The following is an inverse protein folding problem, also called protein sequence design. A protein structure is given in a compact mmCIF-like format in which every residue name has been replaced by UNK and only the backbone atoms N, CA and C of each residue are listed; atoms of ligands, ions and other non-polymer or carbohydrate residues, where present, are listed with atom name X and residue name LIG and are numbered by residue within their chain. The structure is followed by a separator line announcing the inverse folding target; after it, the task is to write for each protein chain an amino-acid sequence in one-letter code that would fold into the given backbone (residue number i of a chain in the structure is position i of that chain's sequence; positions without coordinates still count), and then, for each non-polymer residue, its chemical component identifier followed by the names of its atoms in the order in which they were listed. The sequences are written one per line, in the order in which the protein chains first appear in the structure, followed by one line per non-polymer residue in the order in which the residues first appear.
data_IF_177188251845
#
_entry.id   IF_177188251845
#
_cell.length_a   1.000
_cell.length_b   1.000
_cell.length_c   1.000
_cell.angle_alpha   90.00
_cell.angle_beta   90.00
_cell.angle_gamma   90.00
#
_symmetry.space_group_name_H-M   'P 1'
#
loop_
_entity.id
_entity.type
_entity.pdbx_description
1 polymer ?
#
# COMPACT_ATOMS: atom_id res chain seq x y z
N UNK A 1 3.32 -33.78 -4.84
CA UNK A 1 3.15 -31.84 -3.85
C UNK A 1 4.38 -31.69 -3.54
N UNK A 2 4.75 -30.78 -2.90
CA UNK A 2 6.46 -30.63 -2.62
C UNK A 2 6.23 -30.00 -1.58
N UNK A 3 6.78 -29.82 -0.40
CA UNK A 3 6.39 -29.10 1.02
C UNK A 3 7.97 -27.96 0.60
N UNK A 4 7.08 -26.71 1.30
CA UNK A 4 7.73 -25.48 1.11
C UNK A 4 7.37 -24.07 2.13
N UNK A 5 8.68 -24.08 2.73
CA UNK A 5 8.96 -23.03 3.41
C UNK A 5 9.12 -21.50 3.34
N UNK A 6 8.36 -20.40 4.09
CA UNK A 6 8.59 -19.08 3.83
C UNK A 6 8.73 -18.85 4.90
N UNK A 7 10.11 -17.66 4.98
CA UNK A 7 10.65 -16.82 6.17
C UNK A 7 10.42 -15.32 5.85
N UNK A 8 9.62 -14.82 6.48
CA UNK A 8 9.61 -13.30 6.91
C UNK A 8 10.17 -13.10 8.11
N UNK A 9 11.23 -11.84 7.99
CA UNK A 9 12.41 -12.15 9.15
C UNK A 9 13.19 -10.32 9.39
N UNK A 10 12.57 -9.89 10.41
CA UNK A 10 12.35 -8.55 11.37
C UNK A 10 13.47 -9.33 12.16
N UNK A 11 13.82 -8.10 12.59
CA UNK A 11 14.72 -7.42 14.13
C UNK A 11 13.90 -8.95 15.61
N UNK A 12 13.22 -8.30 15.72
CA UNK A 12 12.14 -8.78 16.66
C UNK A 12 11.06 -9.89 16.59
N UNK A 13 10.41 -10.22 15.33
CA UNK A 13 9.65 -11.01 15.08
C UNK A 13 10.18 -11.54 13.78
N UNK A 14 10.17 -12.99 13.85
CA UNK A 14 10.25 -13.79 12.45
C UNK A 14 8.98 -14.81 12.33
N UNK A 15 7.95 -14.72 10.73
CA UNK A 15 7.31 -15.43 10.44
C UNK A 15 7.32 -16.39 9.74
N UNK A 16 7.01 -17.90 10.13
CA UNK A 16 7.29 -19.19 9.10
C UNK A 16 6.32 -19.73 8.32
N UNK A 17 6.35 -19.61 7.10
CA UNK A 17 4.96 -20.30 6.60
C UNK A 17 4.74 -21.61 5.77
N UNK A 18 4.73 -22.79 6.37
CA UNK A 18 4.89 -23.97 6.00
C UNK A 18 3.78 -24.16 5.05
N UNK A 19 3.83 -25.02 4.04
CA UNK A 19 2.86 -25.63 2.53
C UNK A 19 3.15 -26.38 1.89
N UNK A 20 2.29 -26.75 0.91
CA UNK A 20 2.44 -27.06 0.01
C UNK A 20 2.28 -26.44 -1.36
N UNK A 21 2.69 -27.17 -2.00
CA UNK A 21 3.27 -26.48 -3.71
C UNK A 21 2.70 -27.73 -4.59
N UNK A 22 2.20 -27.21 -5.32
CA UNK A 22 1.68 -27.67 -6.86
C UNK A 22 2.85 -27.93 -7.62
N UNK A 23 2.94 -29.02 -8.00
CA UNK A 23 3.84 -29.70 -9.10
C UNK A 23 3.54 -28.82 -10.35
N UNK A 24 4.52 -28.03 -10.59
CA UNK A 24 4.60 -26.56 -11.75
C UNK A 24 5.59 -27.51 -12.64
N UNK A 25 5.11 -28.17 -14.30
CA UNK A 25 6.03 -28.80 -15.61
C UNK A 25 7.71 -28.39 -15.22
N UNK A 26 8.10 -29.08 -15.04
CA UNK A 26 9.49 -28.59 -14.89
C UNK A 26 10.88 -27.89 -15.86
N UNK A 27 9.87 -27.38 -16.47
CA UNK A 27 10.09 -26.80 -18.05
C UNK A 27 10.70 -25.32 -17.99
N UNK A 28 10.20 -24.09 -16.67
CA UNK A 28 10.55 -23.63 -16.37
C UNK A 28 11.48 -23.12 -15.03
N UNK A 29 12.62 -22.99 -15.00
CA UNK A 29 13.36 -22.85 -13.49
C UNK A 29 13.65 -21.72 -13.03
N UNK A 30 12.97 -20.60 -13.56
CA UNK A 30 13.27 -19.59 -13.17
C UNK A 30 11.65 -19.27 -12.42
N UNK A 31 10.36 -19.84 -11.87
CA UNK A 31 9.38 -19.81 -11.33
C UNK A 31 9.37 -19.75 -9.62
N UNK A 32 9.54 -19.30 -9.03
CA UNK A 32 9.86 -19.67 -7.55
C UNK A 32 7.91 -20.01 -7.40
N UNK A 33 8.08 -21.85 -6.63
CA UNK A 33 6.87 -22.44 -6.66
C UNK A 33 5.86 -21.68 -5.68
N UNK A 34 4.43 -21.71 -6.02
CA UNK A 34 3.10 -21.35 -5.06
C UNK A 34 2.98 -21.91 -4.21
N UNK A 35 3.01 -21.08 -3.08
CA UNK A 35 2.63 -21.95 -1.54
C UNK A 35 0.97 -21.95 -1.65
N UNK A 36 -0.01 -22.77 -1.78
CA UNK A 36 -1.39 -23.03 -1.70
C UNK A 36 -1.87 -23.28 -0.95
N UNK A 37 -1.42 -24.03 -0.16
CA UNK A 37 -1.91 -25.10 1.27
C UNK A 37 -1.09 -24.87 2.36
N UNK A 38 -1.79 -24.06 3.25
CA UNK A 38 -0.72 -23.74 4.71
C UNK A 38 -0.72 -25.30 5.65
N UNK A 39 0.33 -25.76 5.77
CA UNK A 39 0.25 -27.35 6.55
C UNK A 39 0.51 -26.46 8.07
N UNK A 40 1.42 -25.80 8.53
CA UNK A 40 1.58 -24.87 9.90
C UNK A 40 2.17 -23.40 9.07
N UNK A 41 1.76 -22.87 10.69
CA UNK A 41 2.20 -21.30 10.47
C UNK A 41 3.06 -20.95 11.97
N UNK A 42 4.17 -20.42 11.80
CA UNK A 42 4.91 -20.34 12.71
C UNK A 42 5.42 -18.77 12.91
N UNK A 43 5.16 -18.18 14.18
CA UNK A 43 5.51 -16.44 14.72
C UNK A 43 6.30 -16.55 15.90
N UNK A 44 7.50 -16.24 15.47
CA UNK A 44 8.99 -16.28 16.73
C UNK A 44 8.70 -14.99 17.02
N UNK A 45 8.75 -14.23 18.32
CA UNK A 45 8.94 -13.16 19.01
C UNK A 45 9.87 -12.80 19.93
N UNK A 46 10.69 -11.84 19.52
CA UNK A 46 11.91 -11.75 20.38
C UNK A 46 11.06 -11.54 22.37
N UNK A 47 11.96 -12.49 23.05
CA UNK A 47 11.68 -12.61 24.11
C UNK A 47 10.49 -13.70 24.81
N UNK A 48 9.88 -14.08 23.99
CA UNK A 48 8.79 -15.34 23.65
C UNK A 48 9.86 -16.59 24.37
N UNK A 49 9.52 -17.57 25.23
CA UNK A 49 9.86 -19.11 25.91
C UNK A 49 9.67 -19.53 24.81
N UNK A 50 8.90 -19.39 23.70
CA UNK A 50 8.04 -20.52 22.84
C UNK A 50 7.37 -19.96 21.72
N UNK A 51 7.48 -20.47 20.34
CA UNK A 51 7.03 -19.88 18.98
C UNK A 51 5.46 -19.69 18.92
N UNK A 52 4.67 -19.23 18.77
CA UNK A 52 3.15 -19.04 18.51
C UNK A 52 3.13 -20.47 17.18
N UNK A 53 2.07 -21.29 17.56
CA UNK A 53 2.63 -22.60 16.15
C UNK A 53 0.61 -22.39 16.02
N UNK A 54 0.68 -22.46 14.84
CA UNK A 54 -0.90 -23.62 14.57
C UNK A 54 -0.88 -23.58 12.88
N UNK A 55 -1.93 -24.34 12.62
CA UNK A 55 -3.27 -24.18 11.11
C UNK A 55 -3.67 -23.15 10.65
N UNK A 56 -4.24 -23.46 9.58
CA UNK A 56 -4.81 -22.05 9.03
C UNK A 56 -5.80 -21.23 10.18
N UNK A 57 -6.92 -21.62 10.66
CA UNK A 57 -7.55 -20.73 11.81
C UNK A 57 -6.92 -20.07 12.61
N UNK A 58 -5.11 -20.70 13.09
CA UNK A 58 -4.67 -19.85 14.30
C UNK A 58 -3.90 -18.76 12.78
N UNK A 59 -3.46 -19.07 11.99
CA UNK A 59 -2.45 -17.91 11.01
C UNK A 59 -3.64 -16.33 10.62
N UNK A 60 -4.70 -17.14 10.46
CA UNK A 60 -6.09 -16.06 9.95
C UNK A 60 -6.55 -15.38 10.82
N UNK A 61 -6.77 -16.35 12.00
CA UNK A 61 -7.00 -15.31 13.35
C UNK A 61 -5.68 -14.08 13.99
N UNK A 62 -4.46 -14.51 13.78
CA UNK A 62 -3.56 -13.71 13.67
C UNK A 62 -2.83 -13.03 13.41
N UNK A 63 -3.18 -12.63 11.91
CA UNK A 63 -3.38 -12.01 11.03
C UNK A 63 -4.08 -11.05 10.55
N UNK A 64 -5.81 -11.61 11.19
CA UNK A 64 -6.91 -10.51 11.18
C UNK A 64 -6.93 -9.63 12.93
N UNK A 65 -5.76 -10.49 13.53
CA UNK A 65 -6.09 -9.80 14.87
C UNK A 65 -4.91 -8.61 15.12
N UNK A 66 -3.66 -8.78 14.59
CA UNK A 66 -2.83 -7.56 13.94
C UNK A 66 -3.08 -6.83 13.03
N UNK A 67 -3.73 -6.75 12.20
CA UNK A 67 -3.76 -5.69 11.47
C UNK A 67 -5.11 -5.08 11.81
N UNK A 68 -5.95 -5.48 12.74
CA UNK A 68 -7.53 -4.48 13.31
C UNK A 68 -6.92 -3.74 14.14
N UNK A 69 -5.95 -4.77 15.26
CA UNK A 69 -5.76 -3.33 16.48
C UNK A 69 -4.37 -2.27 15.81
N UNK A 70 -3.66 -2.75 14.42
CA UNK A 70 -2.77 -2.03 13.98
C UNK A 70 -3.44 -0.82 13.45
N UNK A 71 -5.01 -1.22 12.96
CA UNK A 71 -5.23 0.27 12.61
C UNK A 71 -6.26 0.94 13.48
N UNK A 72 -6.85 0.15 14.46
CA UNK A 72 -7.08 0.96 15.66
C UNK A 72 -5.82 2.19 16.52
N UNK A 73 -4.84 1.09 16.69
CA UNK A 73 -3.84 2.60 17.73
C UNK A 73 -2.90 2.96 16.60
N UNK A 74 -2.87 2.88 15.38
CA UNK A 74 -2.84 4.17 14.23
C UNK A 74 -2.99 4.98 14.06
N UNK A 75 -4.45 4.55 14.25
CA UNK A 75 -5.69 5.67 13.52
C UNK A 75 -6.20 6.60 14.91
N UNK A 76 -6.10 6.14 16.41
CA UNK A 76 -6.64 6.26 17.36
C UNK A 76 -8.56 6.53 17.20
N UNK A 77 -8.72 5.98 16.51
CA UNK A 77 -10.25 5.78 16.22
C UNK A 77 -10.36 4.12 17.00
N UNK A 78 -11.53 4.17 17.82
CA UNK A 78 -11.54 2.94 18.49
C UNK A 78 -12.48 2.20 16.92
N UNK A 79 -12.23 1.32 16.67
CA UNK A 79 -12.41 0.54 16.04
C UNK A 79 -13.23 -0.96 16.51
N UNK A 80 -14.60 -0.64 16.82
CA UNK A 80 -15.35 -1.64 17.67
C UNK A 80 -15.57 -2.80 16.59
N UNK A 81 -15.72 -2.92 15.68
CA UNK A 81 -15.55 -3.76 14.06
C UNK A 81 -14.46 -5.49 14.81
N UNK A 82 -13.15 -4.34 14.68
CA UNK A 82 -12.25 -4.87 14.87
C UNK A 82 -12.55 -5.98 16.68
N UNK A 83 -13.48 -5.83 17.77
CA UNK A 83 -13.59 -6.31 18.51
C UNK A 83 -15.02 -7.14 18.61
N UNK A 84 -15.91 -7.02 17.34
CA UNK A 84 -16.45 -8.05 17.08
C UNK A 84 -16.60 -9.09 17.07
N UNK A 85 -14.83 -9.83 16.78
CA UNK A 85 -13.99 -10.99 16.48
C UNK A 85 -13.46 -11.73 17.60
N UNK A 86 -14.08 -11.04 19.14
CA UNK A 86 -13.54 -11.40 20.46
C UNK A 86 -13.79 -13.00 20.44
N UNK A 87 -14.42 -13.71 19.70
CA UNK A 87 -14.21 -15.31 19.62
C UNK A 87 -13.06 -15.95 18.55
N UNK A 88 -12.14 -14.53 18.55
CA UNK A 88 -10.79 -15.23 17.34
C UNK A 88 -9.71 -15.89 18.42
N UNK A 89 -9.25 -17.33 17.92
CA UNK A 89 -8.20 -17.95 18.55
C UNK A 89 -6.72 -17.17 19.03
N UNK A 90 -6.65 -15.72 18.41
CA UNK A 90 -5.66 -14.35 18.71
C UNK A 90 -6.28 -13.32 18.76
N UNK A 91 -6.20 -12.58 20.16
CA UNK A 91 -6.65 -11.12 20.83
C UNK A 91 -5.10 -10.59 20.70
N UNK A 92 -4.96 -9.17 20.18
CA UNK A 92 -4.26 -7.89 20.41
C UNK A 92 -5.38 -7.13 21.73
N UNK A 93 -4.40 -6.50 22.72
CA UNK A 93 -5.05 -5.76 23.73
C UNK A 93 -4.08 -4.21 24.03
N UNK A 94 -4.26 -3.42 24.14
CA UNK A 94 -2.96 -2.31 24.71
C UNK A 94 -3.45 -2.46 26.13
N UNK A 95 -2.23 -2.22 26.68
CA UNK A 95 -1.68 -2.58 28.29
C UNK A 95 -1.91 -1.19 28.54
N UNK A 96 -0.19 -0.70 28.23
CA UNK A 96 0.30 0.57 28.48
C UNK A 96 0.11 1.55 26.98
N UNK A 97 0.56 2.90 27.06
CA UNK A 97 1.18 3.55 25.65
C UNK A 97 2.25 2.59 25.02
N UNK A 98 3.18 1.97 25.20
CA UNK A 98 4.50 1.30 24.79
C UNK A 98 4.04 -0.36 24.96
N UNK A 99 2.95 -0.42 25.72
CA UNK A 99 3.47 -2.14 25.98
C UNK A 99 1.65 -2.70 25.27
N UNK A 100 1.98 -3.73 24.73
CA UNK A 100 0.31 -4.49 24.03
C UNK A 100 0.69 -6.29 24.65
N UNK A 101 -0.55 -6.27 24.73
CA UNK A 101 -0.70 -8.04 25.13
C UNK A 101 -0.82 -8.90 23.83
N UNK A 102 -0.49 -9.90 23.75
CA UNK A 102 -0.91 -10.77 22.48
C UNK A 102 -0.99 -12.02 23.15
N UNK A 103 -2.82 -12.62 23.34
CA UNK A 103 -3.32 -13.65 23.96
C UNK A 103 -3.23 -14.72 22.61
N UNK A 104 -3.24 -15.62 22.73
CA UNK A 104 -3.83 -17.20 21.89
C UNK A 104 -4.40 -18.15 22.63
N UNK A 105 -5.19 -18.64 22.58
CA UNK A 105 -6.43 -19.69 22.64
C UNK A 105 -5.91 -20.83 21.77
N UNK A 106 -6.04 -21.69 22.56
CA UNK A 106 -6.00 -23.18 21.96
C UNK A 106 -7.36 -23.60 21.13
N UNK A 107 -7.44 -23.65 19.92
CA UNK A 107 -8.91 -24.58 19.67
C UNK A 107 -9.07 -25.45 20.01
N UNK A 108 -9.59 -26.14 20.86
CA UNK A 108 -10.31 -27.20 21.63
C UNK A 108 -11.02 -28.03 20.90
N UNK A 109 -10.31 -28.99 20.00
CA UNK A 109 -11.75 -29.88 19.10
C UNK A 109 -11.29 -31.14 19.62
N UNK A 110 -10.99 -31.75 20.96
CA UNK A 110 -10.79 -32.83 21.53
C UNK A 110 -11.32 -33.12 22.48
N UNK A 111 -12.20 -33.26 23.09
CA UNK A 111 -13.17 -33.68 24.55
C UNK A 111 -12.73 -34.43 25.38
N UNK A 112 -11.33 -34.89 24.64
CA UNK A 112 -10.45 -36.08 25.61
C UNK A 112 -9.38 -35.62 25.94
N UNK A 113 -9.21 -34.72 25.85
CA UNK A 113 -7.41 -34.36 26.06
C UNK A 113 -7.33 -33.15 27.55
N UNK A 114 -6.88 -34.18 28.47
CA UNK A 114 -6.96 -32.80 29.66
C UNK A 114 -5.71 -32.40 29.37
N UNK A 115 -5.39 -31.78 28.00
CA UNK A 115 -3.93 -30.88 28.35
C UNK A 115 -4.83 -29.24 28.55
N UNK A 116 -4.26 -29.08 29.58
CA UNK A 116 -4.86 -27.21 30.53
C UNK A 116 -5.15 -26.40 29.20
N UNK A 117 -5.87 -26.17 28.84
CA UNK A 117 -6.56 -24.90 27.91
C UNK A 117 -6.28 -23.57 28.68
N UNK A 118 -4.29 -23.11 28.98
CA UNK A 118 -3.92 -21.96 29.56
C UNK A 118 -3.36 -21.06 28.17
N UNK A 119 -4.02 -20.34 28.04
CA UNK A 119 -4.43 -19.30 27.05
C UNK A 119 -2.71 -18.85 26.95
N UNK A 120 -1.57 -18.86 25.63
CA UNK A 120 -0.19 -18.12 25.60
C UNK A 120 -0.37 -16.41 25.68
N UNK A 121 0.41 -16.26 26.36
CA UNK A 121 0.02 -14.62 27.03
C UNK A 121 1.44 -13.72 26.42
N UNK A 122 1.73 -13.16 25.67
CA UNK A 122 2.87 -12.53 25.41
C UNK A 122 3.21 -10.86 25.63
N UNK A 123 3.72 -10.34 26.02
CA UNK A 123 3.40 -8.80 26.14
C UNK A 123 4.49 -8.96 25.28
N UNK A 124 3.95 -7.37 24.44
CA UNK A 124 4.80 -6.63 23.11
C UNK A 124 5.34 -5.39 23.85
N UNK A 125 6.62 -5.12 23.58
CA UNK A 125 6.84 -3.63 22.92
C UNK A 125 6.23 -3.15 21.95
N UNK A 126 6.30 -1.79 21.79
CA UNK A 126 5.40 -1.02 20.62
C UNK A 126 6.39 -1.08 19.24
N UNK A 127 8.06 -1.71 19.36
CA UNK A 127 8.93 -1.68 18.01
C UNK A 127 8.52 -3.54 17.82
N UNK A 128 8.24 -4.57 18.88
CA UNK A 128 7.79 -5.66 18.50
C UNK A 128 6.65 -5.99 17.80
N UNK A 129 5.12 -4.72 18.20
CA UNK A 129 4.37 -5.30 17.78
C UNK A 129 4.33 -4.22 16.08
N UNK A 130 5.25 -3.46 16.25
CA UNK A 130 5.55 -2.80 14.42
C UNK A 130 6.71 -3.95 13.57
N UNK A 131 7.59 -4.50 14.50
CA UNK A 131 7.72 -5.34 13.71
C UNK A 131 6.93 -7.07 13.08
N UNK A 132 6.19 -7.10 13.94
CA UNK A 132 4.88 -8.31 13.78
C UNK A 132 3.90 -7.65 12.51
N UNK A 133 3.65 -6.89 12.90
CA UNK A 133 2.22 -5.62 11.38
C UNK A 133 3.74 -5.49 9.94
N UNK A 134 4.91 -5.50 10.11
CA UNK A 134 5.54 -5.56 8.56
C UNK A 134 5.66 -6.91 8.59
N UNK A 135 6.16 -7.70 9.42
CA UNK A 135 5.96 -9.56 8.95
C UNK A 135 4.63 -9.81 8.52
N UNK A 136 3.42 -9.53 8.81
CA UNK A 136 2.32 -9.95 7.98
C UNK A 136 2.11 -8.79 6.58
N UNK A 137 2.51 -8.04 6.86
CA UNK A 137 2.60 -7.36 5.47
C UNK A 137 3.55 -7.58 4.44
N UNK A 138 4.62 -7.83 4.83
CA UNK A 138 5.86 -8.60 3.86
C UNK A 138 5.20 -10.26 3.57
N UNK A 139 4.28 -10.98 4.02
CA UNK A 139 3.27 -12.06 3.68
C UNK A 139 2.49 -11.57 2.77
N UNK A 140 1.54 -10.59 2.67
CA UNK A 140 0.52 -10.35 1.95
C UNK A 140 1.25 -9.17 0.54
N UNK A 141 2.33 -9.15 0.80
CA UNK A 141 3.11 -8.58 -0.16
C UNK A 141 3.88 -9.63 -1.07
N UNK A 142 3.83 -11.05 -0.53
CA UNK A 142 4.55 -12.47 -1.55
C UNK A 142 3.05 -13.04 -2.10
N UNK A 143 2.91 -13.09 -3.12
CA UNK A 143 1.66 -13.01 -4.28
C UNK A 143 1.97 -14.41 -4.74
N UNK A 144 3.22 -15.43 -4.09
CA UNK A 144 3.39 -16.80 -4.09
C UNK A 144 3.23 -17.50 -3.05
N UNK A 145 2.86 -16.42 -1.69
CA UNK A 145 2.67 -17.28 -0.29
C UNK A 145 0.95 -17.27 -0.56
N UNK A 146 -0.05 -18.05 -0.12
CA UNK A 146 -1.71 -18.42 0.06
C UNK A 146 -2.02 -17.36 -1.06
N UNK A 147 -1.96 -17.63 -2.21
CA UNK A 147 -2.75 -15.90 -2.73
C UNK A 147 -4.42 -16.47 -2.89
N UNK A 148 -4.83 -17.42 -2.15
CA UNK A 148 -6.15 -17.74 -1.87
C UNK A 148 -6.50 -16.94 -0.31
N UNK A 149 -5.97 -16.57 0.73
CA UNK A 149 -5.96 -15.96 1.78
C UNK A 149 -5.71 -14.25 1.40
N UNK A 150 -6.75 -14.05 1.53
CA UNK A 150 -6.93 -12.21 1.92
C UNK A 150 -7.98 -11.48 2.85
N UNK A 151 -7.09 -10.31 2.98
CA UNK A 151 -7.48 -9.47 4.70
C UNK A 151 -8.42 -8.59 4.09
N UNK A 152 -9.54 -8.92 4.48
CA UNK A 152 -10.92 -7.91 4.03
C UNK A 152 -10.44 -6.82 5.40
N UNK A 153 -9.77 -5.76 5.20
CA UNK A 153 -9.58 -4.72 5.75
C UNK A 153 -10.68 -3.98 5.75
N UNK A 154 -11.65 -3.07 6.38
CA UNK A 154 -12.91 -2.22 6.35
C UNK A 154 -12.18 -1.02 6.75
N UNK A 155 -12.37 -0.13 5.94
CA UNK A 155 -11.88 0.99 6.66
C UNK A 155 -12.57 1.98 7.19
N UNK A 156 -11.76 2.45 8.70
CA UNK A 156 -12.78 2.86 9.88
C UNK A 156 -14.03 3.91 9.46
N UNK A 157 -15.06 4.11 9.64
CA UNK A 157 -16.25 4.67 9.34
C UNK A 157 -15.72 5.72 9.87
N UNK A 158 -16.16 7.03 9.22
CA UNK A 158 -15.17 8.51 9.81
C UNK A 158 -16.61 8.81 10.87
N UNK A 159 -17.58 7.78 11.12
CA UNK A 159 -18.89 8.59 12.37
C UNK A 159 -17.95 7.97 13.62
N UNK A 160 -16.74 7.09 13.73
CA UNK A 160 -16.40 6.62 14.81
C UNK A 160 -15.07 7.32 15.37
N UNK A 161 -14.61 8.06 13.98
CA UNK A 161 -13.40 9.22 15.00
C UNK A 161 -13.77 10.22 15.52
N UNK A 162 -15.03 10.32 16.56
CA UNK A 162 -15.83 11.20 16.52
C UNK A 162 -15.11 12.33 17.86
N UNK A 163 -15.24 13.41 17.46
CA UNK A 163 -15.14 14.29 18.78
C UNK A 163 -13.96 14.61 19.83
N UNK A 164 -13.24 14.98 19.32
CA UNK A 164 -12.31 15.86 20.35
C UNK A 164 -13.61 17.12 20.86
N UNK A 165 -13.54 17.11 22.09
CA UNK A 165 -14.69 18.69 22.45
C UNK A 165 -14.04 19.78 22.34
N UNK A 166 -13.50 20.26 22.05
CA UNK A 166 -13.05 21.71 21.77
C UNK A 166 -14.67 22.29 20.97
N UNK A 167 -15.21 22.42 20.78
CA UNK A 167 -16.45 23.01 20.01
C UNK A 167 -17.12 23.70 20.93
N UNK A 168 -16.63 24.39 22.31
CA UNK A 168 -17.72 25.10 23.43
C UNK A 168 -16.59 26.40 23.08
N UNK A 169 -15.81 26.72 22.19
CA UNK A 169 -14.86 28.08 22.19
C UNK A 169 -15.03 28.66 20.41
N UNK A 170 -15.86 28.70 19.72
CA UNK A 170 -15.60 28.91 18.33
C UNK A 170 -17.29 29.52 18.14
N UNK A 171 -17.79 30.61 18.74
CA UNK A 171 -18.93 31.01 18.31
C UNK A 171 -18.69 32.76 18.44
N UNK A 172 -17.57 33.07 17.84
CA UNK A 172 -17.45 34.38 17.83
C UNK A 172 -17.36 35.39 16.91
N UNK A 173 -16.37 34.64 15.40
CA UNK A 173 -16.29 35.44 14.42
C UNK A 173 -17.19 35.87 13.60
N UNK A 174 -18.86 34.84 13.63
CA UNK A 174 -19.98 35.61 12.74
C UNK A 174 -20.70 37.10 13.33
N UNK A 175 -20.68 37.48 14.26
CA UNK A 175 -21.38 38.75 14.81
C UNK A 175 -20.30 40.15 14.40
N UNK A 176 -19.31 39.97 13.81
CA UNK A 176 -18.24 41.36 13.64
C UNK A 176 -18.61 41.72 12.14
N UNK A 177 -18.61 40.75 11.11
CA UNK A 177 -18.35 40.53 9.43
C UNK A 177 -19.61 42.08 8.83
N UNK A 178 -20.75 42.03 9.42
CA UNK A 178 -22.04 42.43 8.57
C UNK A 178 -21.91 43.86 8.65
N UNK A 179 -21.45 44.22 9.97
CA UNK A 179 -21.76 46.02 10.11
C UNK A 179 -20.63 47.06 9.29
N UNK A 180 -19.62 46.21 8.70
CA UNK A 180 -18.45 46.87 8.59
C UNK A 180 -18.92 47.14 6.67
N UNK A 181 -19.46 46.25 6.13
CA UNK A 181 -19.70 46.13 4.65
C UNK A 181 -21.00 47.34 4.11
N UNK A 182 -21.48 48.25 4.91
CA UNK A 182 -22.66 48.82 4.44
C UNK A 182 -22.18 50.21 4.49
N UNK A 183 -20.51 50.63 4.79
CA UNK A 183 -19.85 51.92 5.47
C UNK A 183 -19.19 51.76 4.08
N UNK A 184 -18.00 50.83 3.76
CA UNK A 184 -17.48 50.57 2.45
C UNK A 184 -18.06 50.92 0.90
N UNK A 185 -19.48 50.99 0.86
CA UNK A 185 -20.00 50.70 -0.32
C UNK A 185 -19.99 52.42 -0.60
N UNK A 186 -20.68 53.27 0.20
CA UNK A 186 -20.80 54.33 -0.24
C UNK A 186 -19.54 55.27 -0.45
N UNK A 187 -18.11 54.88 0.09
CA UNK A 187 -17.14 55.65 -0.05
C UNK A 187 -16.69 54.92 -1.81
N UNK A 188 -16.52 53.93 -2.37
CA UNK A 188 -16.05 53.60 -3.29
C UNK A 188 -17.07 54.51 -4.49
N UNK A 189 -18.54 54.78 -4.76
CA UNK A 189 -18.89 55.41 -5.31
C UNK A 189 -17.88 56.69 -5.83
N UNK A 190 -17.75 57.52 -4.90
CA UNK A 190 -16.93 58.94 -5.28
C UNK A 190 -15.57 58.92 -5.70
N UNK A 191 -14.91 57.49 -5.57
CA UNK A 191 -13.67 57.38 -6.12
C UNK A 191 -13.43 57.03 -7.27
N UNK A 192 -12.65 58.12 -7.75
CA UNK A 192 -12.55 57.97 -9.46
C UNK A 192 -11.85 56.93 -10.12
N UNK A 193 -12.13 56.18 -11.00
CA UNK A 193 -11.76 54.59 -11.53
C UNK A 193 -10.94 54.92 -11.95
N UNK A 194 -9.66 54.30 -11.24
CA UNK A 194 -8.18 54.49 -11.71
C UNK A 194 -8.02 53.67 -13.00
N UNK A 195 -7.40 54.72 -13.80
CA UNK A 195 -6.43 53.88 -15.31
C UNK A 195 -6.23 52.04 -14.76
N UNK A 196 -6.76 51.76 -15.63
CA UNK A 196 -6.07 50.28 -15.62
C UNK A 196 -4.41 50.30 -15.89
N UNK A 197 -3.34 50.15 -15.23
CA UNK A 197 -2.28 49.92 -15.62
C UNK A 197 -2.09 48.22 -15.65
N UNK A 198 -1.71 47.92 -16.81
CA UNK A 198 -1.34 46.80 -17.04
C UNK A 198 -0.84 46.47 -15.93
N UNK A 199 -0.60 45.00 -14.92
CA UNK A 199 0.23 44.65 -14.29
C UNK A 199 1.50 43.94 -14.74
N UNK A 200 2.78 43.95 -14.45
CA UNK A 200 3.60 43.67 -15.03
C UNK A 200 3.62 42.22 -14.73
N UNK A 201 3.94 41.34 -15.32
CA UNK A 201 3.54 39.87 -15.30
C UNK A 201 4.15 39.19 -13.94
N UNK A 202 3.64 38.60 -12.98
CA UNK A 202 4.30 38.29 -11.96
C UNK A 202 5.44 37.03 -11.99
N UNK A 203 6.68 36.83 -11.71
CA UNK A 203 7.61 35.98 -11.84
C UNK A 203 6.85 34.91 -10.83
N UNK A 204 7.23 33.49 -11.50
CA UNK A 204 6.47 32.74 -11.09
C UNK A 204 6.99 32.59 -9.76
N UNK A 205 6.86 32.62 -8.10
CA UNK A 205 7.53 32.21 -7.26
C UNK A 205 6.84 30.89 -6.98
N UNK A 206 8.20 29.71 -7.18
CA UNK A 206 7.90 28.51 -6.98
C UNK A 206 7.94 28.28 -5.51
N UNK A 207 6.59 27.80 -5.17
CA UNK A 207 6.81 27.49 -3.87
C UNK A 207 6.78 25.75 -3.94
N UNK A 208 8.14 25.79 -3.30
CA UNK A 208 8.96 23.97 -3.13
C UNK A 208 8.10 23.44 -2.10
N UNK A 209 7.06 22.74 -2.30
CA UNK A 209 6.68 21.52 -1.41
C UNK A 209 8.11 20.50 -1.86
N UNK A 210 8.78 20.42 -0.60
CA UNK A 210 9.49 19.08 -0.73
C UNK A 210 8.93 17.75 -0.67
N UNK A 211 8.35 17.54 -2.11
CA UNK A 211 7.97 15.97 -2.34
C UNK A 211 9.46 14.97 -2.54
N UNK A 212 9.77 14.40 -1.60
CA UNK A 212 10.93 13.29 -2.19
C UNK A 212 10.00 12.27 -3.42
N UNK A 213 10.06 12.90 -4.33
CA UNK A 213 9.72 12.84 -5.99
C UNK A 213 11.39 12.64 -6.70
N UNK A 214 11.43 11.82 -6.92
CA UNK A 214 12.88 11.84 -7.87
C UNK A 214 12.75 13.04 -9.34
N UNK A 215 13.79 13.85 -9.59
CA UNK A 215 13.44 15.05 -10.47
C UNK A 215 12.28 14.54 -11.58
N UNK A 216 11.90 15.19 -11.78
CA UNK A 216 11.03 15.23 -13.13
C UNK A 216 11.66 15.54 -14.30
N UNK A 217 11.76 14.80 -15.86
CA UNK A 217 12.05 15.02 -16.91
C UNK A 217 11.04 15.96 -17.79
N UNK A 218 11.36 17.31 -17.56
CA UNK A 218 10.57 18.13 -18.06
C UNK A 218 10.88 18.77 -19.76
N UNK A 219 12.23 18.13 -20.14
CA UNK A 219 12.38 18.59 -21.55
C UNK A 219 11.49 18.12 -22.49
N UNK A 220 11.10 19.11 -23.23
CA UNK A 220 9.99 18.54 -24.47
C UNK A 220 10.72 17.65 -25.48
N UNK A 221 11.58 17.90 -26.09
CA UNK A 221 12.52 17.30 -27.03
C UNK A 221 12.87 15.69 -26.84
N UNK A 222 13.15 15.92 -25.44
CA UNK A 222 13.48 14.93 -24.45
C UNK A 222 12.43 13.79 -24.21
N UNK A 223 11.19 14.07 -23.90
CA UNK A 223 9.98 13.22 -23.45
C UNK A 223 9.43 12.70 -24.94
N UNK A 224 9.43 13.44 -26.08
CA UNK A 224 9.25 12.86 -27.20
C UNK A 224 10.11 11.97 -27.74
N UNK A 225 11.25 12.06 -27.25
CA UNK A 225 12.44 10.75 -27.57
C UNK A 225 12.06 9.52 -27.00
N UNK A 226 11.66 10.24 -25.36
CA UNK A 226 11.34 8.95 -24.52
C UNK A 226 9.94 8.10 -24.92
N UNK A 227 9.04 8.81 -25.24
CA UNK A 227 7.99 8.01 -26.01
C UNK A 227 8.17 7.56 -27.18
N UNK A 228 8.83 7.69 -27.98
CA UNK A 228 9.29 6.98 -29.44
C UNK A 228 10.16 5.99 -29.05
N UNK A 229 11.42 5.98 -28.16
CA UNK A 229 12.02 4.72 -27.42
C UNK A 229 10.98 3.78 -26.93
N UNK A 230 10.44 4.42 -25.43
CA UNK A 230 9.44 3.42 -25.02
C UNK A 230 8.58 2.42 -26.08
N UNK A 231 7.62 3.04 -26.42
CA UNK A 231 6.92 2.63 -28.03
C UNK A 231 7.30 1.68 -28.49
N UNK A 232 8.57 2.07 -29.17
CA UNK A 232 9.48 0.63 -29.70
C UNK A 232 9.89 -0.04 -28.80
N UNK A 233 10.30 -0.01 -27.97
CA UNK A 233 10.49 -0.93 -26.85
C UNK A 233 9.76 -1.87 -26.52
N UNK A 234 8.25 -1.47 -26.47
CA UNK A 234 7.31 -2.01 -25.82
C UNK A 234 7.20 -2.83 -27.01
N UNK A 235 6.69 -2.52 -28.25
CA UNK A 235 5.74 -2.96 -29.19
C UNK A 235 7.06 -4.31 -29.90
N UNK A 236 8.11 -4.14 -29.69
CA UNK A 236 9.37 -5.52 -29.71
C UNK A 236 9.24 -6.48 -29.44
N UNK A 237 8.62 -6.49 -27.81
CA UNK A 237 8.60 -7.32 -27.03
C UNK A 237 7.15 -7.77 -26.55
N UNK A 238 6.06 -6.79 -27.21
CA UNK A 238 4.27 -7.25 -27.50
C UNK A 238 4.24 -8.25 -28.33
N UNK A 239 4.19 -9.45 -28.53
CA UNK A 239 3.82 -10.26 -30.14
C UNK A 239 2.71 -10.81 -29.40
N UNK A 240 2.38 -11.06 -28.45
CA UNK A 240 0.93 -12.01 -28.26
C UNK A 240 -0.13 -10.59 -27.72
N UNK A 241 -0.88 -10.21 -28.85
CA UNK A 241 -1.51 -9.25 -28.77
C UNK A 241 -3.10 -9.29 -28.06
N UNK A 242 -3.37 -10.22 -27.45
CA UNK A 242 -4.61 -10.86 -27.21
C UNK A 242 -5.14 -10.14 -25.80
N UNK A 243 -5.93 -9.21 -26.20
CA UNK A 243 -6.40 -8.26 -24.82
C UNK A 243 -7.52 -8.05 -25.07
N UNK A 244 -8.78 -8.51 -24.05
CA UNK A 244 -10.24 -8.46 -24.09
C UNK A 244 -10.46 -6.94 -23.81
N UNK A 245 -9.95 -5.77 -23.62
CA UNK A 245 -10.23 -4.53 -23.29
C UNK A 245 -9.08 -3.56 -23.04
N UNK A 246 -9.44 -2.64 -23.11
CA UNK A 246 -7.95 -1.64 -23.28
C UNK A 246 -7.52 -1.49 -21.22
N UNK A 247 -6.06 -2.38 -21.00
CA UNK A 247 -5.53 -2.21 -20.23
C UNK A 247 -4.48 -0.94 -20.28
N UNK A 248 -4.61 -0.16 -18.80
CA UNK A 248 -3.86 1.14 -19.15
C UNK A 248 -3.21 1.27 -17.72
N UNK A 249 -2.05 1.51 -18.04
CA UNK A 249 -0.91 1.81 -17.36
C UNK A 249 -0.15 3.28 -17.11
N UNK A 250 -0.09 3.38 -16.03
CA UNK A 250 1.30 4.74 -15.58
C UNK A 250 2.75 4.04 -15.65
N UNK A 251 3.81 4.62 -16.64
CA UNK A 251 5.24 3.78 -16.46
C UNK A 251 6.02 4.96 -16.40
N UNK A 252 6.94 4.56 -15.48
CA UNK A 252 7.96 5.71 -15.29
C UNK A 252 9.05 5.07 -15.84
N UNK A 253 9.72 5.39 -16.89
CA UNK A 253 11.18 5.63 -17.65
C UNK A 253 12.24 6.59 -16.83
N UNK A 254 13.33 6.22 -16.88
CA UNK A 254 14.52 6.90 -16.65
C UNK A 254 15.03 7.85 -18.17
N UNK A 255 15.82 8.75 -17.99
CA UNK A 255 16.50 9.69 -19.29
C UNK A 255 17.15 8.96 -20.35
N UNK A 256 17.63 7.62 -19.88
CA UNK A 256 17.78 6.31 -20.88
C UNK A 256 16.85 5.37 -21.70
N UNK A 257 15.64 5.56 -21.30
CA UNK A 257 14.41 4.96 -21.56
C UNK A 257 14.32 3.57 -20.62
N UNK A 258 14.90 3.57 -19.77
CA UNK A 258 14.72 2.15 -18.36
C UNK A 258 13.58 2.41 -17.75
N UNK A 259 12.87 0.68 -17.85
CA UNK A 259 11.51 1.11 -17.42
C UNK A 259 11.60 0.98 -16.11
N UNK A 260 11.83 1.68 -15.14
CA UNK A 260 11.77 1.37 -13.13
C UNK A 260 10.43 1.27 -12.53
N UNK A 261 9.22 1.55 -13.15
CA UNK A 261 8.41 1.46 -12.25
C UNK A 261 7.36 1.11 -13.36
N UNK A 262 5.88 0.63 -12.69
CA UNK A 262 4.56 0.70 -13.48
C UNK A 262 3.62 0.50 -12.83
N UNK A 263 2.44 1.19 -12.90
CA UNK A 263 1.30 1.20 -11.97
C UNK A 263 0.15 0.86 -12.98
N UNK A 264 -1.11 0.01 -12.51
CA UNK A 264 -1.99 -0.07 -13.80
C UNK A 264 -2.91 1.41 -13.14
N UNK A 265 -3.93 1.58 -14.22
CA UNK A 265 -4.80 3.14 -14.08
C UNK A 265 -6.15 2.48 -13.96
N UNK A 266 -6.56 1.16 -14.46
CA UNK A 266 -8.04 1.07 -14.12
C UNK A 266 -7.89 -0.76 -13.46
N UNK A 267 -8.88 -1.09 -13.11
CA UNK A 267 -9.27 -2.86 -12.74
C UNK A 267 -8.60 -3.77 -13.50
N UNK A 268 -9.29 -3.84 -14.22
CA UNK A 268 -8.94 -4.84 -15.28
C UNK A 268 -7.28 -5.20 -15.84
N UNK A 269 -6.70 -3.35 -15.68
CA UNK A 269 -5.21 -4.14 -16.09
C UNK A 269 -4.42 -3.89 -14.78
N UNK A 270 -5.02 -4.28 -13.41
CA UNK A 270 -4.58 -5.10 -12.52
C UNK A 270 -4.51 -6.21 -12.50
N UNK A 271 -5.32 -6.59 -13.07
CA UNK A 271 -5.46 -8.17 -13.34
C UNK A 271 -5.18 -8.69 -14.27
N UNK A 272 -5.31 -7.77 -15.20
CA UNK A 272 -4.37 -8.77 -16.84
C UNK A 272 -2.80 -8.51 -16.57
N UNK A 273 -2.33 -8.02 -15.94
CA UNK A 273 -0.70 -7.79 -15.73
C UNK A 273 -0.01 -8.88 -16.64
N UNK A 274 -0.29 -9.61 -16.39
CA UNK A 274 -0.02 -11.13 -17.13
C UNK A 274 -0.24 -11.23 -18.68
N UNK A 275 -0.89 -10.28 -19.15
CA UNK A 275 -1.15 -10.32 -20.58
C UNK A 275 0.07 -9.54 -21.79
N UNK A 276 0.19 -8.31 -20.47
CA UNK A 276 1.34 -7.51 -21.22
C UNK A 276 3.08 -7.54 -20.73
N UNK A 277 3.94 -7.33 -21.44
CA UNK A 277 5.35 -7.44 -21.34
C UNK A 277 5.59 -6.42 -20.38
N UNK A 278 4.66 -5.65 -19.58
CA UNK A 278 5.82 -4.73 -18.69
C UNK A 278 5.94 -5.69 -17.70
N UNK A 279 6.03 -6.73 -16.84
CA UNK A 279 6.78 -7.25 -16.04
C UNK A 279 8.30 -7.70 -16.62
N UNK A 280 8.21 -7.75 -17.47
CA UNK A 280 9.85 -7.98 -18.13
C UNK A 280 10.38 -6.92 -18.83
N UNK A 281 9.93 -5.94 -18.67
CA UNK A 281 10.68 -4.66 -19.35
C UNK A 281 10.76 -3.93 -17.94
N UNK A 282 10.78 -4.47 -16.63
CA UNK A 282 11.19 -3.84 -15.65
C UNK A 282 12.61 -3.86 -15.58
N UNK A 283 13.51 -2.76 -15.17
CA UNK A 283 15.08 -2.99 -14.83
C UNK A 283 14.65 -2.05 -13.35
N UNK A 284 15.12 -3.45 -11.99
CA UNK A 284 15.41 -2.50 -10.97
C UNK A 284 16.99 -1.87 -10.82
N UNK A 285 16.85 -0.76 -10.52
CA UNK A 285 18.19 -0.04 -10.55
C UNK A 285 18.75 -0.59 -9.09
N UNK A 286 19.91 -0.91 -9.32
CA UNK A 286 20.73 -1.00 -7.27
C UNK A 286 20.53 0.13 -6.93
N UNK A 287 20.46 -0.10 -5.85
CA UNK A 287 20.45 1.64 -4.82
C UNK A 287 21.84 1.77 -4.98
N UNK A 288 22.17 2.94 -4.99
CA UNK A 288 23.12 3.74 -4.96
C UNK A 288 22.54 5.46 -4.94
N UNK A 289 23.31 5.89 -4.35
CA UNK A 289 23.29 7.71 -3.90
C UNK A 289 22.91 8.42 -5.29
N UNK A 290 23.64 7.80 -6.38
CA UNK A 290 23.17 8.14 -7.66
C UNK A 290 21.25 7.83 -8.34
N UNK A 291 21.31 6.96 -7.81
CA UNK A 291 20.25 6.22 -8.92
C UNK A 291 18.58 6.60 -7.96
N UNK A 292 19.29 7.07 -6.66
CA UNK A 292 18.10 8.02 -5.94
C UNK A 292 17.92 9.11 -6.23
N UNK A 293 18.59 9.89 -6.83
CA UNK A 293 18.39 11.25 -7.60
C UNK A 293 17.76 11.32 -9.16
N UNK A 294 17.80 10.00 -9.88
CA UNK A 294 17.71 9.79 -11.20
C UNK A 294 16.63 10.31 -11.61
N UNK A 295 16.61 11.51 -12.87
CA UNK A 295 15.31 12.11 -13.08
C UNK A 295 14.09 11.22 -13.84
N UNK A 296 13.07 10.96 -13.94
CA UNK A 296 11.84 10.33 -14.39
C UNK A 296 11.03 11.04 -15.33
N UNK A 297 10.57 10.04 -16.10
CA UNK A 297 9.67 10.80 -17.08
C UNK A 297 8.58 9.79 -16.88
N UNK A 298 7.52 10.22 -16.92
CA UNK A 298 6.07 9.38 -17.07
C UNK A 298 4.90 9.16 -18.34
N UNK A 299 5.11 7.91 -18.60
CA UNK A 299 3.82 8.12 -19.51
C UNK A 299 2.72 6.73 -19.43
N UNK A 300 1.86 7.69 -20.33
CA UNK A 300 0.28 6.39 -20.04
C UNK A 300 0.30 5.57 -21.46
N UNK A 301 0.56 4.21 -21.20
CA UNK A 301 0.64 3.32 -22.03
C UNK A 301 -0.67 2.47 -21.88
N UNK A 302 -1.26 2.35 -23.28
CA UNK A 302 -2.72 1.51 -23.45
C UNK A 302 -2.08 0.28 -24.17
N UNK A 303 -2.76 -0.94 -23.77
CA UNK A 303 -2.65 -2.61 -24.26
C UNK A 303 -3.99 -2.19 -25.30
N UNK A 304 -4.38 -1.90 -26.16
CA UNK A 304 -6.17 -1.50 -26.57
C UNK A 304 -6.09 -2.94 -27.23
N UNK A 305 -7.24 -3.04 -27.00
CA UNK A 305 -8.35 -4.46 -27.28
C UNK A 305 -8.41 -5.10 -28.94
N UNK A 306 -7.62 -4.09 -29.28
CA UNK A 306 -7.28 -4.39 -31.18
C UNK A 306 -6.03 -4.70 -31.22
N UNK A 307 -4.87 -5.05 -30.33
CA UNK A 307 -3.62 -5.00 -30.50
C UNK A 307 -2.52 -3.56 -30.67
N UNK A 308 -3.50 -2.61 -30.33
CA UNK A 308 -3.17 -1.28 -30.60
C UNK A 308 -2.24 -1.00 -29.36
N UNK A 309 -0.65 -0.52 -29.35
CA UNK A 309 -0.10 -0.04 -28.58
C UNK A 309 -0.29 1.47 -28.50
N UNK A 310 -0.45 2.45 -27.80
CA UNK A 310 -0.32 3.42 -27.86
C UNK A 310 0.60 4.26 -26.34
N UNK A 311 1.54 4.50 -26.61
CA UNK A 311 1.89 6.07 -25.46
C UNK A 311 1.87 6.67 -25.62
N UNK A 312 1.65 8.19 -24.66
CA UNK A 312 1.41 9.30 -24.37
C UNK A 312 2.18 9.53 -23.26
N UNK A 313 2.20 10.61 -23.21
CA UNK A 313 3.08 12.03 -22.14
C UNK A 313 2.08 11.73 -21.17
N UNK A 314 2.11 11.55 -19.86
CA UNK A 314 1.13 11.72 -18.65
C UNK A 314 0.72 12.92 -18.75
N UNK A 315 1.52 13.79 -18.69
CA UNK A 315 0.70 15.43 -18.48
C UNK A 315 0.27 16.12 -19.81
N UNK A 316 -0.20 15.17 -21.06
CA UNK A 316 -0.54 16.02 -21.87
C UNK A 316 -1.93 15.96 -22.00
#
# INVERSE_FOLDING_TARGET
MKTIQRKYSLPNCTLFVEGLSEPINEQSPSVRPVLSILVNAECHLAGAKQPLTGGREFFESLVTAVSGYAQEFLSKVPHPEAHRNESGLVQLQQIDPNRHRLTVYSSASNPNSEATNTPVTIDLTTVQLFDLVEAVDQFFADSQTLPTMSLQLAPVSKRYAGHTPQLTKQAVPAAVGVSSLALAAIAFFFVPIPEVRRPEEPQPQSRSRSSNLAAAITDTEQIAWLQQKLYNRINRVWKTRTVNHDLIYRVSATANGAIVGYRSTNAIANDAIAQTPLPNLLVYPVATPETAQEALAQFRVVFGRDGVLQVSPWQS
#
